data_IF_583041886692
#
_entry.id   IF_583041886692
#
_cell.length_a   1.000
_cell.length_b   1.000
_cell.length_c   1.000
_cell.angle_alpha   90.00
_cell.angle_beta   90.00
_cell.angle_gamma   90.00
#
_symmetry.space_group_name_H-M   'P 1'
#
loop_
_entity.id
_entity.type
_entity.pdbx_description
1 polymer ?
#
# COMPACT_ATOMS: atom_id res chain seq x y z
N UNK A 1 29.23 0.02 4.58
CA UNK A 1 28.53 -0.53 5.82
C UNK A 1 27.52 -0.53 5.84
N UNK A 2 26.30 -1.50 5.79
CA UNK A 2 25.01 -1.37 5.97
C UNK A 2 24.44 -0.56 7.23
N UNK A 3 23.95 0.31 7.78
CA UNK A 3 23.44 0.05 8.87
C UNK A 3 21.70 -0.60 8.75
N UNK A 4 21.22 -0.99 9.90
CA UNK A 4 20.45 -1.85 10.11
C UNK A 4 19.34 -0.85 9.91
N UNK A 5 17.88 -1.05 9.17
CA UNK A 5 16.95 -0.21 9.34
C UNK A 5 16.02 -1.14 10.32
N UNK A 6 15.83 -0.40 11.37
CA UNK A 6 15.06 -1.15 12.40
C UNK A 6 13.74 -0.81 12.34
N UNK A 7 12.81 -0.68 11.21
CA UNK A 7 11.59 -1.04 11.12
C UNK A 7 11.09 -1.67 10.87
N UNK A 8 9.83 -2.32 12.29
CA UNK A 8 9.15 -3.58 12.56
C UNK A 8 8.23 -3.65 11.58
N UNK A 9 7.95 -4.58 10.62
CA UNK A 9 6.80 -4.44 9.92
C UNK A 9 5.88 -5.20 11.14
N UNK A 10 4.48 -4.33 11.51
CA UNK A 10 3.64 -5.41 12.03
C UNK A 10 2.47 -5.47 11.32
N UNK A 11 1.80 -6.55 10.79
CA UNK A 11 0.60 -6.91 10.19
C UNK A 11 -0.50 -7.23 11.76
N UNK A 12 -1.82 -6.87 10.79
CA UNK A 12 -2.75 -7.14 11.85
C UNK A 12 -3.88 -7.83 10.80
N UNK A 13 -4.07 -8.65 10.93
CA UNK A 13 -5.28 -9.19 10.33
C UNK A 13 -6.66 -9.03 11.17
N UNK A 14 -7.51 -8.73 10.24
CA UNK A 14 -8.94 -7.96 11.27
C UNK A 14 -10.25 -8.18 10.18
N UNK A 15 -11.38 -8.74 11.42
CA UNK A 15 -12.69 -9.39 10.45
C UNK A 15 -12.54 -10.73 10.00
N UNK A 16 -13.23 -11.02 9.38
CA UNK A 16 -12.87 -12.38 8.23
C UNK A 16 -11.60 -13.13 7.67
N UNK A 17 -10.84 -12.12 7.44
CA UNK A 17 -9.56 -12.30 6.77
C UNK A 17 -8.93 -13.71 7.70
N UNK A 18 -8.67 -14.53 6.48
CA UNK A 18 -7.72 -15.71 7.01
C UNK A 18 -6.13 -15.36 6.24
N UNK A 19 -5.32 -15.68 6.68
CA UNK A 19 -3.78 -15.92 6.23
C UNK A 19 -3.59 -16.01 4.47
N UNK A 20 -4.52 -17.28 4.20
CA UNK A 20 -4.31 -17.13 2.84
C UNK A 20 -5.54 -16.93 2.16
N UNK A 21 -7.15 -16.30 2.66
CA UNK A 21 -8.31 -16.24 1.86
C UNK A 21 -9.42 -15.10 2.48
N UNK A 22 -9.80 -14.60 1.76
CA UNK A 22 -9.91 -14.28 0.53
C UNK A 22 -8.74 -13.43 -0.15
N UNK A 23 -8.76 -14.29 -1.89
CA UNK A 23 -8.00 -13.15 -2.93
C UNK A 23 -8.30 -12.01 -3.07
N UNK A 24 -9.33 -12.04 -3.73
CA UNK A 24 -10.33 -11.01 -4.24
C UNK A 24 -11.25 -10.35 -3.12
N UNK A 25 -10.90 -8.78 -3.11
CA UNK A 25 -11.64 -7.77 -1.92
C UNK A 25 -11.12 -7.78 -0.69
N UNK A 26 -9.69 -8.87 -0.28
CA UNK A 26 -8.41 -7.98 0.13
C UNK A 26 -7.99 -6.86 0.48
N UNK A 27 -8.03 -6.06 1.36
CA UNK A 27 -7.86 -4.61 1.29
C UNK A 27 -6.44 -4.29 2.08
N UNK A 28 -5.97 -3.68 2.55
CA UNK A 28 -4.80 -3.07 3.12
C UNK A 28 -5.09 -1.67 3.58
N UNK A 29 -4.98 -1.59 4.43
CA UNK A 29 -4.12 -0.47 5.04
C UNK A 29 -3.02 0.07 5.77
N UNK A 30 -1.92 0.56 5.04
CA UNK A 30 -0.88 0.55 5.12
C UNK A 30 -0.34 2.19 5.91
N UNK A 31 0.12 2.18 7.13
CA UNK A 31 0.52 3.62 7.68
C UNK A 31 2.19 3.66 7.95
N UNK A 32 2.64 4.57 8.60
CA UNK A 32 4.13 4.58 8.78
C UNK A 32 4.33 5.55 9.72
N UNK A 33 5.13 4.85 10.76
CA UNK A 33 4.90 6.07 11.82
C UNK A 33 6.23 7.10 11.78
N UNK A 34 6.12 8.20 11.87
CA UNK A 34 7.24 9.21 11.46
C UNK A 34 8.32 9.34 12.64
N UNK A 35 7.61 9.01 14.33
CA UNK A 35 8.02 8.78 15.18
C UNK A 35 9.11 7.65 15.59
N UNK A 36 8.81 6.55 15.02
CA UNK A 36 9.12 5.10 15.38
C UNK A 36 9.75 4.40 14.58
N UNK A 37 9.65 5.07 13.23
CA UNK A 37 9.64 4.27 11.76
C UNK A 37 9.14 3.03 11.59
N UNK A 38 7.82 2.34 12.49
CA UNK A 38 7.29 1.09 12.20
C UNK A 38 6.03 1.36 10.93
N UNK A 39 6.16 0.61 10.14
CA UNK A 39 4.95 0.40 9.10
C UNK A 39 3.91 -0.45 9.88
N UNK A 40 2.81 -0.73 9.93
CA UNK A 40 1.59 -1.05 10.02
C UNK A 40 0.82 -1.59 8.89
N UNK A 41 0.56 -2.40 8.65
CA UNK A 41 -0.26 -3.57 7.32
C UNK A 41 -1.58 -4.07 8.22
N UNK A 42 -2.55 -3.62 7.65
CA UNK A 42 -3.69 -3.95 8.29
C UNK A 42 -4.63 -4.64 7.14
N UNK A 43 -4.83 -6.24 7.68
CA UNK A 43 -5.37 -6.95 6.63
C UNK A 43 -6.87 -7.24 6.54
N UNK A 44 -7.97 -6.71 5.90
CA UNK A 44 -9.37 -6.89 5.88
C UNK A 44 -9.96 -6.86 5.23
N UNK A 45 -11.13 -7.18 4.70
CA UNK A 45 -12.28 -7.33 3.68
C UNK A 45 -12.72 -5.13 3.53
N UNK A 46 -12.70 -4.44 4.49
CA UNK A 46 -12.37 -2.84 4.56
C UNK A 46 -11.26 -2.83 4.63
N UNK A 47 -11.54 -0.99 5.03
CA UNK A 47 -10.45 -0.69 4.98
C UNK A 47 -9.99 0.09 6.46
N UNK A 48 -9.50 0.11 6.73
CA UNK A 48 -9.19 0.61 8.88
C UNK A 48 -8.75 2.07 8.84
N UNK A 49 -10.41 2.70 8.84
CA UNK A 49 -10.62 3.88 8.84
C UNK A 49 -10.06 4.55 10.08
N UNK A 50 -10.52 3.83 11.16
CA UNK A 50 -10.08 3.84 12.81
C UNK A 50 -8.41 4.37 12.91
N UNK A 51 -7.71 3.96 11.70
CA UNK A 51 -6.09 3.49 11.87
C UNK A 51 -5.70 4.91 11.02
N UNK A 52 -6.83 5.16 10.37
CA UNK A 52 -6.41 6.87 9.54
C UNK A 52 -6.15 7.64 10.21
N UNK A 53 -5.33 8.53 10.32
CA UNK A 53 -4.96 9.86 10.83
C UNK A 53 -5.50 11.87 9.89
N UNK A 54 -5.82 12.40 10.56
CA UNK A 54 -5.67 13.75 9.33
C UNK A 54 -4.57 13.89 8.53
N UNK A 55 -3.06 13.77 8.64
CA UNK A 55 -2.04 13.53 7.96
C UNK A 55 -2.40 12.74 7.14
N UNK A 56 -3.23 11.79 6.68
CA UNK A 56 -3.90 10.77 5.44
C UNK A 56 -2.53 10.29 4.63
N UNK A 57 -1.53 10.16 5.58
CA UNK A 57 -0.38 8.99 4.93
C UNK A 57 -0.63 7.70 4.67
N UNK A 58 -1.94 7.36 4.89
CA UNK A 58 -1.94 5.98 4.64
C UNK A 58 -1.79 5.40 3.26
N UNK A 59 -1.74 4.50 2.65
CA UNK A 59 -1.64 3.39 1.27
C UNK A 59 -2.56 2.72 1.44
N UNK A 60 -3.77 2.78 0.84
CA UNK A 60 -4.84 1.98 0.80
C UNK A 60 -4.82 1.12 -1.04
N UNK A 61 -4.75 -0.52 -0.18
CA UNK A 61 -4.58 -1.37 -1.65
C UNK A 61 -5.59 -2.49 -1.45
N UNK A 62 -6.25 -2.69 -2.46
CA UNK A 62 -7.02 -3.79 -2.89
C UNK A 62 -6.74 -4.60 -4.12
N UNK A 63 -6.64 -6.21 -3.54
CA UNK A 63 -6.32 -7.11 -4.21
C UNK A 63 -7.82 -7.77 -5.54
N UNK A 64 -8.00 -7.03 -6.98
CA UNK A 64 -9.30 -7.77 -7.37
C UNK A 64 -8.72 -8.71 -7.91
N UNK A 65 -9.78 -9.04 -9.12
CA UNK A 65 -9.47 -10.28 -9.96
C UNK A 65 -10.26 -9.76 -10.95
N UNK A 66 -9.58 -10.20 -12.26
CA UNK A 66 -10.02 -9.61 -14.05
C UNK A 66 -9.89 -10.59 -14.54
N UNK A 67 -10.33 -10.33 -16.06
CA UNK A 67 -10.48 -11.26 -16.71
C UNK A 67 -9.01 -12.03 -17.01
N UNK A 68 -7.86 -11.20 -16.86
CA UNK A 68 -6.43 -11.61 -17.33
C UNK A 68 -5.77 -11.93 -15.74
N UNK A 69 -6.19 -11.91 -15.03
CA UNK A 69 -5.73 -12.75 -13.67
C UNK A 69 -5.67 -11.47 -12.75
N UNK A 70 -5.15 -11.89 -11.15
CA UNK A 70 -5.53 -10.70 -10.17
C UNK A 70 -4.70 -9.73 -10.89
N UNK A 71 -5.01 -8.41 -9.78
CA UNK A 71 -4.20 -6.84 -10.10
C UNK A 71 -4.61 -6.05 -8.57
N UNK A 72 -3.21 -5.73 -8.27
CA UNK A 72 -3.19 -4.86 -6.84
C UNK A 72 -3.39 -3.50 -7.42
N UNK A 73 -4.77 -3.16 -6.97
CA UNK A 73 -5.05 -1.47 -7.30
C UNK A 73 -5.18 -1.07 -5.87
N UNK A 74 -4.09 0.54 -5.91
CA UNK A 74 -4.81 1.15 -4.52
C UNK A 74 -4.77 2.83 -4.39
N UNK A 75 -4.61 3.61 -3.60
CA UNK A 75 -4.80 4.69 -3.73
C UNK A 75 -4.26 5.59 -2.67
N UNK A 76 -3.49 6.59 -2.61
CA UNK A 76 -2.98 7.82 -1.74
C UNK A 76 -3.62 9.08 -2.11
N UNK A 77 -4.02 9.62 -1.26
CA UNK A 77 -4.09 11.02 -0.93
C UNK A 77 -2.97 12.21 -0.97
N UNK A 78 -3.02 12.55 -2.23
CA UNK A 78 -1.87 13.80 -2.19
C UNK A 78 -2.09 14.99 -1.73
N UNK A 79 -3.23 15.52 -2.28
CA UNK A 79 -3.19 16.87 -1.42
C UNK A 79 -2.67 17.38 0.20
N UNK A 80 -2.59 18.32 0.63
CA UNK A 80 -2.05 19.22 1.75
C UNK A 80 -2.55 20.47 1.86
N UNK A 81 -3.82 20.99 1.98
CA UNK A 81 -4.20 22.39 2.83
C UNK A 81 -3.98 23.04 1.32
N UNK A 82 -4.40 22.93 0.44
CA UNK A 82 -4.21 23.71 -0.61
C UNK A 82 -3.09 24.42 -1.33
N UNK A 83 -2.15 23.43 -0.16
CA UNK A 83 -0.56 24.32 -1.14
C UNK A 83 -0.12 23.47 -1.73
N UNK A 84 0.28 23.94 -2.93
CA UNK A 84 0.87 23.28 -4.26
C UNK A 84 1.94 23.05 -4.23
N UNK A 85 3.12 23.57 -3.64
CA UNK A 85 4.47 22.89 -3.80
C UNK A 85 4.28 21.66 -2.42
N UNK A 86 3.21 22.12 -1.40
CA UNK A 86 3.28 20.71 -0.28
C UNK A 86 2.40 19.42 -0.88
N UNK A 87 1.77 19.82 -2.11
CA UNK A 87 1.12 18.51 -2.81
C UNK A 87 2.53 18.12 -3.50
N UNK A 88 2.96 18.64 -4.11
CA UNK A 88 4.11 18.44 -5.10
C UNK A 88 5.22 17.49 -4.56
N UNK A 89 5.62 17.94 -3.19
CA UNK A 89 6.28 17.01 -2.48
C UNK A 89 5.86 15.78 -1.82
N UNK A 90 4.86 16.06 -1.41
CA UNK A 90 4.04 14.45 -0.85
C UNK A 90 3.98 13.61 -2.15
N UNK A 91 3.45 13.81 -3.17
CA UNK A 91 3.49 13.17 -4.49
C UNK A 91 4.92 12.36 -5.10
N UNK A 92 5.72 13.55 -4.64
CA UNK A 92 7.01 12.96 -4.92
C UNK A 92 7.47 12.07 -3.67
N UNK A 93 7.66 12.27 -2.04
CA UNK A 93 7.67 11.07 -1.46
C UNK A 93 6.90 10.19 -1.52
N UNK A 94 5.75 9.50 -1.85
CA UNK A 94 4.72 8.87 -1.82
C UNK A 94 5.31 7.87 -3.68
N UNK A 95 5.90 8.54 -4.33
CA UNK A 95 6.26 7.83 -5.24
C UNK A 95 7.70 6.73 -4.98
N UNK A 96 8.57 7.99 -4.51
CA UNK A 96 9.87 7.54 -3.98
C UNK A 96 9.86 6.18 -2.70
N UNK A 97 8.77 6.47 -1.79
CA UNK A 97 8.37 5.25 -1.08
C UNK A 97 7.52 4.35 -0.94
N UNK A 98 6.46 4.35 -2.46
CA UNK A 98 5.96 3.42 -2.97
C UNK A 98 6.53 1.75 -3.08
N UNK A 99 7.71 1.40 -3.58
CA UNK A 99 8.93 0.24 -3.12
C UNK A 99 8.55 -0.40 -1.53
N UNK A 100 9.20 0.55 -0.76
CA UNK A 100 8.89 -0.13 0.77
C UNK A 100 7.66 -0.26 1.29
N UNK A 101 6.71 0.15 0.82
CA UNK A 101 5.52 -0.06 1.49
C UNK A 101 5.07 -1.00 0.79
N UNK A 102 5.38 -1.54 -0.89
CA UNK A 102 4.95 -2.68 -1.30
C UNK A 102 6.01 -3.81 -0.80
N UNK A 103 7.01 -3.63 -0.35
CA UNK A 103 7.44 -4.60 0.00
C UNK A 103 7.32 -5.17 1.68
N UNK A 104 6.72 -3.96 2.28
CA UNK A 104 6.09 -3.75 3.27
C UNK A 104 4.87 -5.44 3.60
N UNK A 105 3.90 -4.62 2.43
CA UNK A 105 2.55 -5.60 2.15
C UNK A 105 3.09 -7.02 2.06
N UNK A 106 4.21 -7.60 1.03
CA UNK A 106 5.05 -8.67 1.31
C UNK A 106 5.12 -9.72 1.92
N UNK A 107 6.00 -8.74 3.54
CA UNK A 107 6.51 -9.39 4.13
C UNK A 107 5.16 -9.14 5.01
N UNK A 108 4.58 -8.74 5.60
CA UNK A 108 3.09 -8.96 6.45
C UNK A 108 2.15 -9.72 5.73
N UNK A 109 2.24 -9.94 4.64
CA UNK A 109 1.08 -11.26 3.95
C UNK A 109 1.74 -11.99 3.15
N UNK A 110 2.52 -12.34 3.95
CA UNK A 110 3.62 -13.55 2.87
C UNK A 110 3.20 -15.09 3.25
N UNK A 111 2.37 -15.04 3.46
CA UNK A 111 1.53 -16.47 4.03
C UNK A 111 0.47 -16.29 2.30
N UNK A 112 -0.08 -14.99 2.14
CA UNK A 112 -0.67 -15.47 1.22
C UNK A 112 -0.11 -15.78 -0.15
N UNK A 113 1.14 -14.64 -0.34
CA UNK A 113 1.82 -15.09 -1.29
C UNK A 113 2.65 -16.50 -1.28
N UNK A 114 3.25 -17.08 -0.10
CA UNK A 114 3.43 -18.21 -0.29
C UNK A 114 2.25 -19.34 -1.03
N UNK A 115 1.32 -18.81 -0.51
CA UNK A 115 -0.32 -19.91 -1.11
C UNK A 115 -0.35 -19.92 -2.52
N UNK A 116 0.05 -18.43 -3.01
CA UNK A 116 -0.71 -18.37 -4.42
C UNK A 116 0.49 -17.69 -5.20
N UNK A 117 1.77 -18.20 -5.32
CA UNK A 117 2.84 -17.98 -6.37
C UNK A 117 2.21 -17.18 -7.61
N UNK A 118 0.97 -17.50 -7.89
CA UNK A 118 0.44 -16.88 -9.09
C UNK A 118 0.05 -14.91 -9.27
N UNK A 119 0.19 -14.62 -7.91
CA UNK A 119 0.24 -13.35 -7.82
C UNK A 119 1.62 -12.71 -8.03
N UNK A 120 2.65 -13.34 -8.22
CA UNK A 120 4.46 -12.60 -8.25
C UNK A 120 3.51 -11.39 -9.50
N UNK A 121 3.32 -12.48 -10.74
CA UNK A 121 2.92 -11.57 -11.91
C UNK A 121 2.23 -10.47 -11.56
N UNK A 122 1.13 -10.24 -11.04
CA UNK A 122 -0.38 -9.12 -11.33
C UNK A 122 0.82 -7.96 -10.75
N UNK A 123 0.04 -6.69 -11.73
CA UNK A 123 0.40 -5.54 -11.61
C UNK A 123 -0.35 -4.58 -10.48
N UNK A 124 0.30 -3.50 -10.09
CA UNK A 124 0.43 -2.35 -8.90
C UNK A 124 0.24 -1.23 -9.69
N UNK A 125 -1.30 -0.81 -9.59
CA UNK A 125 -1.53 0.23 -10.21
C UNK A 125 -2.09 1.04 -8.70
N UNK A 126 -1.59 2.26 -8.89
CA UNK A 126 -1.73 3.00 -7.74
C UNK A 126 -2.45 4.68 -8.32
N UNK A 127 -2.98 5.06 -7.54
CA UNK A 127 -3.94 6.05 -8.00
C UNK A 127 -3.51 6.89 -6.71
N UNK A 128 -2.68 8.20 -7.66
CA UNK A 128 -2.49 9.77 -6.46
C UNK A 128 -3.70 10.63 -6.61
N UNK A 129 -4.40 10.29 -5.94
CA UNK A 129 -5.67 11.79 -5.86
C UNK A 129 -5.21 12.75 -5.14
N UNK A 130 -5.88 13.94 -6.24
CA UNK A 130 -5.47 15.06 -5.60
C UNK A 130 -6.49 15.79 -6.66
N UNK A 131 -6.93 17.06 -5.74
CA UNK A 131 -8.20 18.10 -6.39
C UNK A 131 -7.60 18.58 -7.52
N UNK A 132 -5.90 18.87 -7.67
CA UNK A 132 -4.96 19.29 -8.68
C UNK A 132 -4.95 18.50 -9.84
N UNK A 133 -5.57 18.18 -11.03
CA UNK A 133 -5.19 17.81 -11.84
C UNK A 133 -3.60 17.28 -12.72
N UNK A 134 -2.82 18.02 -12.14
CA UNK A 134 -1.10 17.95 -12.18
C UNK A 134 -0.74 17.01 -11.30
N UNK A 135 -1.71 16.59 -10.19
CA UNK A 135 -0.87 16.01 -9.09
C UNK A 135 -1.94 14.51 -9.62
N UNK A 136 -3.37 14.58 -9.66
CA UNK A 136 -4.12 12.98 -9.85
C UNK A 136 -3.84 12.48 -11.13
N UNK A 137 -3.15 11.53 -10.71
CA UNK A 137 -2.35 10.60 -11.82
C UNK A 137 -2.19 8.82 -11.00
N UNK A 138 -2.55 8.22 -12.41
CA UNK A 138 -2.09 6.66 -11.96
C UNK A 138 -0.85 6.19 -11.96
N UNK A 139 -0.44 5.68 -11.57
CA UNK A 139 0.96 5.29 -11.59
C UNK A 139 1.07 3.35 -11.90
N UNK A 140 1.83 3.30 -12.88
CA UNK A 140 1.95 1.71 -13.11
C UNK A 140 3.34 1.03 -11.98
N UNK A 141 3.59 0.88 -10.77
CA UNK A 141 4.55 0.36 -10.25
C UNK A 141 5.13 -1.69 -10.47
N UNK A 142 4.41 -1.75 -12.18
CA UNK A 142 5.04 -3.28 -12.39
C UNK A 142 4.51 -4.21 -11.26
N UNK A 143 5.05 -5.20 -11.58
CA UNK A 143 4.75 -6.62 -10.81
C UNK A 143 4.95 -6.69 -9.17
N UNK A 144 4.02 -6.67 -8.45
CA UNK A 144 3.76 -7.02 -6.87
C UNK A 144 5.01 -8.39 -6.61
N UNK A 145 5.26 -9.13 -7.69
CA UNK A 145 6.82 -10.04 -6.98
C UNK A 145 7.98 -9.39 -7.43
N UNK A 146 8.11 -7.84 -7.88
CA UNK A 146 9.76 -7.31 -7.92
C UNK A 146 9.77 -6.68 -6.57
N UNK A 147 8.62 -6.85 -5.47
CA UNK A 147 9.07 -6.26 -4.12
C UNK A 147 9.07 -7.34 -2.98
N UNK A 148 10.28 -7.61 -3.46
CA UNK A 148 10.47 -8.99 -1.95
C UNK A 148 11.66 -8.36 -1.00
#
# INVERSE_FOLDING_TARGET
MSEPSPYMIFAQYRNKIEPYQPVPGRKYTITHSDITGHIYVFISDDYAEDSITDMREEVRLEWQKTRHGYVLTGSVRVDLNGYEQASKNRSERFYVEMPKTLQALRYADRFLFRRYPVLDSAPVLIQFISDNPLYHKSYDFGRIGTYQ
#
